data_IF_830391266036
#
_entry.id   IF_830391266036
#
_cell.length_a   1.000
_cell.length_b   1.000
_cell.length_c   1.000
_cell.angle_alpha   90.00
_cell.angle_beta   90.00
_cell.angle_gamma   90.00
#
_symmetry.space_group_name_H-M   'P 1'
#
loop_
_entity.id
_entity.type
_entity.pdbx_description
1 polymer ?
#
# COMPACT_ATOMS: atom_id res chain seq x y z
N UNK A 1 -1.91 5.72 22.52
CA UNK A 1 -2.74 4.37 21.31
C UNK A 1 -1.32 3.53 21.47
N UNK A 2 -2.04 2.27 21.66
CA UNK A 2 -1.36 1.15 21.75
C UNK A 2 -0.68 0.59 20.33
N UNK A 3 0.60 0.64 20.00
CA UNK A 3 1.69 1.12 18.74
C UNK A 3 0.63 -0.19 17.32
N UNK A 4 0.06 -1.05 17.63
CA UNK A 4 -0.75 -2.12 17.03
C UNK A 4 -2.17 -1.22 16.42
N UNK A 5 -2.69 -0.48 17.69
CA UNK A 5 -3.76 0.67 16.73
C UNK A 5 -3.29 1.53 16.40
N UNK A 6 -2.38 2.28 16.29
CA UNK A 6 -1.95 3.62 15.57
C UNK A 6 -1.21 2.86 14.19
N UNK A 7 -0.64 1.94 14.20
CA UNK A 7 -0.16 1.25 13.01
C UNK A 7 -1.28 0.96 11.72
N UNK A 8 -2.22 0.11 12.62
CA UNK A 8 -3.69 0.41 11.64
C UNK A 8 -4.18 1.31 11.59
N UNK A 9 -4.39 2.22 12.51
CA UNK A 9 -5.16 3.95 11.59
C UNK A 9 -4.02 4.66 10.50
N UNK A 10 -2.48 4.58 10.51
CA UNK A 10 -1.58 4.97 9.95
C UNK A 10 -1.56 4.19 8.43
N UNK A 11 -1.96 2.68 8.63
CA UNK A 11 -2.48 2.28 7.23
C UNK A 11 -3.44 2.44 6.37
N UNK A 12 -4.49 2.52 7.29
CA UNK A 12 -6.31 3.08 6.43
C UNK A 12 -5.69 4.94 5.65
N UNK A 13 -5.14 4.96 6.67
CA UNK A 13 -4.87 6.62 5.96
C UNK A 13 -3.64 6.67 5.20
N UNK A 14 -3.00 5.41 5.21
CA UNK A 14 -2.04 5.34 3.81
C UNK A 14 -2.62 4.80 2.96
N UNK A 15 -3.92 4.10 3.06
CA UNK A 15 -4.53 3.57 1.90
C UNK A 15 -5.28 5.22 1.29
N UNK A 16 -5.81 5.52 1.93
CA UNK A 16 -6.68 6.76 1.51
C UNK A 16 -6.13 7.65 0.44
N UNK A 17 -4.61 7.73 0.69
CA UNK A 17 -3.71 9.14 0.47
C UNK A 17 -3.25 8.19 -0.97
N UNK A 18 -2.95 6.86 -0.97
CA UNK A 18 -2.02 5.79 -1.82
C UNK A 18 -2.93 5.84 -3.27
N UNK A 19 -4.27 5.64 -2.54
CA UNK A 19 -6.45 5.59 -3.92
C UNK A 19 -5.95 7.11 -4.30
N UNK A 20 -5.93 8.29 -3.80
CA UNK A 20 -5.61 9.87 -4.06
C UNK A 20 -4.49 9.78 -4.91
N UNK A 21 -3.10 9.59 -4.73
CA UNK A 21 -2.26 9.58 -5.71
C UNK A 21 -2.12 9.03 -6.42
N UNK A 22 -3.10 8.09 -6.57
CA UNK A 22 -3.18 6.69 -8.17
C UNK A 22 -4.16 7.53 -9.02
N UNK A 23 -4.85 7.99 -8.50
CA UNK A 23 -6.03 8.70 -8.94
C UNK A 23 -5.83 10.20 -9.42
N UNK A 24 -4.93 10.94 -8.73
CA UNK A 24 -4.53 12.38 -9.42
C UNK A 24 -2.85 11.76 -10.51
N UNK A 25 -2.30 10.89 -9.97
CA UNK A 25 -1.33 10.41 -11.27
C UNK A 25 -2.04 9.78 -12.71
N UNK A 26 -3.05 8.96 -12.40
CA UNK A 26 -3.86 8.29 -13.71
C UNK A 26 -4.07 9.80 -14.87
N UNK A 27 -4.95 10.34 -13.87
CA UNK A 27 -5.60 11.63 -14.45
C UNK A 27 -4.66 13.03 -15.07
N UNK A 28 -3.45 12.94 -14.45
CA UNK A 28 -2.42 14.01 -14.79
C UNK A 28 -1.39 13.12 -16.37
N UNK A 29 -1.90 11.85 -16.37
CA UNK A 29 -1.29 10.89 -17.20
C UNK A 29 0.67 10.44 -16.37
N UNK A 30 0.76 11.02 -15.74
CA UNK A 30 2.28 10.93 -14.94
C UNK A 30 2.43 9.13 -14.17
N UNK A 31 1.29 8.61 -14.05
CA UNK A 31 0.89 7.23 -13.62
C UNK A 31 0.54 6.34 -15.10
N UNK A 32 0.89 5.43 -14.85
CA UNK A 32 -0.11 4.38 -16.30
C UNK A 32 -1.25 3.54 -15.24
N UNK A 33 -1.40 2.26 -15.99
CA UNK A 33 -2.48 1.53 -15.57
C UNK A 33 -1.39 0.93 -14.30
N UNK A 34 -2.35 0.94 -13.43
CA UNK A 34 -1.92 0.35 -11.81
C UNK A 34 -2.41 -0.81 -11.68
N UNK A 35 -2.14 -1.47 -10.06
CA UNK A 35 -1.79 -2.73 -10.14
C UNK A 35 -3.03 -2.77 -9.78
N UNK A 36 -3.92 -2.34 -8.93
CA UNK A 36 -5.36 -2.86 -8.81
C UNK A 36 -6.01 -2.98 -9.27
N UNK A 37 -5.89 -2.09 -11.06
CA UNK A 37 -7.14 -2.68 -11.68
C UNK A 37 -6.24 -3.53 -12.60
N UNK A 38 -5.51 -3.92 -12.68
CA UNK A 38 -4.71 -5.22 -12.97
C UNK A 38 -5.06 -6.31 -12.25
N UNK A 39 -5.42 -6.52 -10.59
CA UNK A 39 -5.65 -7.69 -10.05
C UNK A 39 -7.53 -7.67 -10.36
N UNK A 40 -8.40 -6.52 -10.35
CA UNK A 40 -9.80 -6.33 -10.28
C UNK A 40 -9.79 -6.57 -11.97
N UNK A 41 -9.19 -6.40 -12.87
CA UNK A 41 -9.34 -7.07 -13.98
C UNK A 41 -8.96 -8.35 -13.95
N UNK A 42 -8.21 -9.02 -13.52
CA UNK A 42 -8.01 -10.33 -13.36
C UNK A 42 -9.20 -11.34 -12.69
N UNK A 43 -9.76 -10.38 -11.84
CA UNK A 43 -11.00 -10.83 -11.20
C UNK A 43 -12.15 -11.05 -11.85
N UNK A 44 -12.41 -9.80 -12.94
CA UNK A 44 -12.97 -9.83 -13.70
C UNK A 44 -13.36 -10.79 -14.80
N UNK A 45 -11.70 -11.32 -15.48
CA UNK A 45 -11.77 -12.24 -16.30
C UNK A 45 -12.09 -13.65 -16.14
N UNK A 46 -11.76 -13.76 -14.44
CA UNK A 46 -11.73 -15.07 -13.63
C UNK A 46 -13.29 -15.37 -12.79
N UNK A 47 -13.98 -14.14 -12.92
CA UNK A 47 -15.46 -14.50 -12.41
C UNK A 47 -16.51 -13.52 -12.93
N UNK A 48 -15.83 -12.69 -13.78
CA UNK A 48 -17.46 -11.75 -14.58
C UNK A 48 -18.08 -10.85 -13.78
N UNK A 49 -16.90 -10.69 -12.56
CA UNK A 49 -18.06 -9.40 -11.44
C UNK A 49 -18.26 -7.92 -12.40
N UNK A 50 -17.73 -7.39 -13.50
CA UNK A 50 -17.85 -6.28 -14.00
C UNK A 50 -19.50 -6.43 -14.33
N UNK A 51 -19.79 -7.60 -15.15
CA UNK A 51 -21.06 -7.67 -15.77
C UNK A 51 -21.99 -7.36 -14.76
N UNK A 52 -21.61 -7.74 -13.01
CA UNK A 52 -22.56 -7.44 -11.93
C UNK A 52 -22.46 -6.55 -10.98
N UNK A 53 -21.16 -5.99 -10.86
CA UNK A 53 -21.29 -4.79 -10.40
C UNK A 53 -21.03 -3.24 -10.68
N UNK A 54 -20.55 -3.62 -11.83
CA UNK A 54 -20.61 -2.49 -12.40
C UNK A 54 -19.13 -2.05 -12.82
N UNK A 55 -18.62 -0.37 -12.99
CA UNK A 55 -17.26 -0.16 -12.97
C UNK A 55 -17.34 0.71 -11.54
N UNK A 56 -18.40 1.44 -11.15
CA UNK A 56 -18.41 1.92 -9.67
C UNK A 56 -18.47 1.04 -8.68
N UNK A 57 -18.68 -0.31 -9.05
CA UNK A 57 -18.51 -1.54 -7.72
C UNK A 57 -17.54 -2.14 -7.97
N UNK A 58 -16.85 -1.98 -9.34
CA UNK A 58 -14.99 -2.65 -9.49
C UNK A 58 -14.31 -1.23 -9.01
N UNK A 59 -14.58 -0.23 -8.83
CA UNK A 59 -13.50 0.60 -8.07
C UNK A 59 -13.43 0.58 -6.75
N UNK A 60 -15.08 0.27 -5.95
CA UNK A 60 -15.21 0.04 -5.09
C UNK A 60 -14.42 -1.11 -4.08
N UNK A 61 -14.23 -2.22 -5.23
CA UNK A 61 -13.72 -3.40 -4.65
C UNK A 61 -11.73 -3.37 -4.80
N UNK A 62 -11.85 -2.19 -5.48
CA UNK A 62 -10.07 -2.12 -6.00
C UNK A 62 -9.83 -1.25 -4.64
N UNK A 63 -10.76 -0.45 -4.50
CA UNK A 63 -10.50 0.87 -3.01
C UNK A 63 -10.37 0.06 -1.77
N UNK A 64 -10.98 -1.44 -1.23
CA UNK A 64 -11.52 -1.88 -0.51
C UNK A 64 -10.32 -2.65 -0.15
N UNK A 65 -9.89 -3.62 -1.67
CA UNK A 65 -8.71 -4.24 -1.33
C UNK A 65 -7.01 -3.65 -1.17
N UNK A 66 -7.25 -2.21 -1.68
CA UNK A 66 -6.01 -1.23 -0.88
C UNK A 66 -5.81 -0.72 0.44
N UNK A 67 -7.06 -0.45 0.94
CA UNK A 67 -7.15 0.08 2.83
C UNK A 67 -7.12 -1.53 3.21
N UNK A 68 -7.24 -2.67 3.13
CA UNK A 68 -7.00 -4.09 3.80
C UNK A 68 -5.90 -4.22 3.32
N UNK A 69 -5.05 -4.06 2.49
CA UNK A 69 -4.20 -4.65 2.15
C UNK A 69 -2.92 -3.90 2.51
N UNK A 70 -3.59 -2.30 2.78
CA UNK A 70 -2.49 -1.38 3.40
C UNK A 70 -2.63 -1.25 5.12
N UNK A 71 -4.09 -1.68 5.55
CA UNK A 71 -3.80 -2.32 7.16
C UNK A 71 -3.20 -3.48 7.20
N UNK A 72 -3.70 -4.07 6.72
CA UNK A 72 -2.70 -5.98 6.43
C UNK A 72 -1.13 -5.76 7.11
N UNK A 73 -0.66 -4.69 5.66
CA UNK A 73 0.69 -4.82 6.13
C UNK A 73 1.03 -3.31 6.96
N UNK A 74 0.40 -2.73 7.69
CA UNK A 74 0.53 -1.92 8.74
C UNK A 74 1.22 -2.67 9.95
N UNK A 75 0.10 -3.71 9.83
CA UNK A 75 0.59 -4.50 11.27
C UNK A 75 1.93 -5.10 11.43
N UNK A 76 2.96 -5.21 10.24
CA UNK A 76 4.04 -5.35 10.73
C UNK A 76 4.96 -4.07 11.24
N UNK A 77 4.55 -2.95 10.97
CA UNK A 77 5.29 -1.83 11.78
C UNK A 77 5.94 -2.17 12.82
N UNK A 78 5.05 -2.43 14.08
CA UNK A 78 5.31 -2.30 15.01
C UNK A 78 6.40 -3.14 15.11
N UNK A 79 6.88 -4.50 14.69
CA UNK A 79 7.71 -5.65 14.59
C UNK A 79 8.84 -4.92 14.57
N UNK A 80 8.96 -4.35 13.03
CA UNK A 80 10.23 -3.71 12.28
C UNK A 80 10.81 -2.19 13.75
N UNK A 81 9.72 -1.85 14.04
CA UNK A 81 10.25 -0.59 14.79
C UNK A 81 10.72 -1.01 16.03
N UNK A 82 10.38 -2.18 17.21
CA UNK A 82 11.22 -2.55 17.82
C UNK A 82 12.47 -3.14 17.52
N UNK A 83 12.41 -4.12 16.21
CA UNK A 83 13.79 -4.65 15.91
C UNK A 83 14.98 -3.30 15.49
N UNK A 84 14.65 -2.49 15.38
CA UNK A 84 15.58 -1.26 14.72
C UNK A 84 14.96 0.14 15.49
N UNK A 85 15.33 -0.23 16.37
CA UNK A 85 14.56 1.25 17.45
C UNK A 85 15.24 3.02 17.36
N UNK A 86 16.87 2.25 16.52
CA UNK A 86 17.54 3.56 16.61
C UNK A 86 17.52 4.46 15.24
N UNK A 87 17.08 3.27 13.99
CA UNK A 87 17.15 3.60 12.44
C UNK A 87 16.25 4.82 12.34
N UNK A 88 16.67 5.64 11.48
CA UNK A 88 15.22 6.54 11.13
C UNK A 88 14.21 6.30 10.48
N UNK A 89 12.66 6.80 10.90
CA UNK A 89 11.06 6.15 10.79
C UNK A 89 11.48 5.75 9.16
N UNK A 90 11.71 7.22 8.14
CA UNK A 90 11.51 7.52 6.86
C UNK A 90 12.01 6.21 6.18
N UNK A 91 13.47 6.13 6.53
CA UNK A 91 14.56 4.93 6.06
C UNK A 91 13.95 3.21 6.41
N UNK A 92 13.31 2.97 7.47
CA UNK A 92 13.37 2.00 7.99
C UNK A 92 11.44 1.39 7.28
N UNK A 93 10.88 2.55 7.08
CA UNK A 93 9.30 2.52 6.07
C UNK A 93 9.89 2.50 4.81
N UNK A 94 10.75 3.06 3.97
CA UNK A 94 11.15 3.19 2.54
C UNK A 94 11.64 1.41 2.43
N UNK A 95 12.43 1.44 3.11
CA UNK A 95 13.12 -0.30 3.38
C UNK A 95 11.72 -1.41 3.45
N UNK A 96 11.12 -1.08 4.18
CA UNK A 96 10.14 -2.08 4.10
C UNK A 96 9.19 -1.78 3.33
N UNK A 97 8.81 -0.87 2.46
CA UNK A 97 7.82 -0.63 1.52
C UNK A 97 8.75 -0.99 0.06
N UNK A 98 9.70 -0.96 -0.35
CA UNK A 98 10.60 -1.89 -1.04
C UNK A 98 10.71 -3.44 -0.87
N UNK A 99 10.51 -4.23 0.27
CA UNK A 99 10.49 -5.32 0.52
C UNK A 99 9.18 -5.76 -0.04
N UNK A 100 8.09 -4.79 0.32
CA UNK A 100 6.90 -5.28 0.18
C UNK A 100 6.14 -5.80 -1.35
N UNK A 101 6.94 -4.25 -1.76
CA UNK A 101 7.20 -4.26 -3.69
C UNK A 101 7.60 -5.81 -3.81
N UNK A 102 8.77 -5.94 -3.59
CA UNK A 102 9.80 -6.75 -4.28
C UNK A 102 8.29 -8.36 -3.81
N UNK A 103 8.72 -8.77 -2.96
CA UNK A 103 7.65 -10.16 -2.42
C UNK A 103 6.01 -10.00 -3.10
N UNK A 104 4.95 -8.65 -3.22
CA UNK A 104 4.19 -8.40 -3.68
C UNK A 104 3.70 -8.56 -5.32
N UNK A 105 4.56 -7.42 -5.65
CA UNK A 105 4.59 -7.28 -7.17
C UNK A 105 5.99 -8.26 -8.03
N UNK A 106 6.96 -7.89 -7.72
CA UNK A 106 7.85 -9.18 -7.98
C UNK A 106 8.04 -10.18 -8.08
N UNK A 107 7.00 -11.20 -7.00
CA UNK A 107 7.68 -12.48 -6.59
C UNK A 107 5.82 -12.96 -6.93
N UNK A 108 5.25 -12.36 -5.95
CA UNK A 108 3.54 -13.05 -5.98
C UNK A 108 2.48 -12.60 -6.91
N UNK A 109 2.88 -11.42 -7.17
CA UNK A 109 1.53 -11.37 -8.36
C UNK A 109 1.92 -11.94 -9.85
N UNK A 110 3.27 -12.13 -10.14
CA UNK A 110 3.48 -12.70 -11.95
C UNK A 110 2.99 -14.47 -11.35
N UNK A 111 4.06 -14.55 -10.24
CA UNK A 111 3.17 -15.95 -10.02
C UNK A 111 1.68 -16.48 -9.49
N UNK A 112 0.86 -15.66 -9.56
CA UNK A 112 -0.47 -15.41 -9.69
C UNK A 112 -1.34 -15.44 -11.45
N UNK A 113 -0.41 -15.01 -11.77
CA UNK A 113 -1.18 -14.36 -13.39
C UNK A 113 -1.52 -13.09 -13.35
N UNK A 114 -1.45 -12.38 -12.14
CA UNK A 114 -2.07 -11.05 -12.17
C UNK A 114 -1.09 -10.05 -13.03
N UNK A 115 -0.06 -10.04 -13.17
CA UNK A 115 0.91 -9.22 -14.00
C UNK A 115 1.76 -10.14 -15.10
N UNK A 116 2.64 -9.17 -15.44
CA UNK A 116 3.45 -10.02 -16.80
C UNK A 116 4.92 -9.97 -16.04
N UNK A 117 5.19 -9.68 -14.92
CA UNK A 117 6.15 -9.35 -14.12
C UNK A 117 7.03 -8.00 -14.40
N UNK A 118 7.87 -7.76 -13.54
CA UNK A 118 8.58 -6.44 -13.62
C UNK A 118 9.34 -6.40 -14.91
N UNK A 119 10.06 -7.47 -15.40
CA UNK A 119 10.92 -7.24 -16.06
C UNK A 119 10.20 -6.92 -17.82
N UNK A 120 9.13 -7.54 -17.90
CA UNK A 120 8.55 -7.02 -19.45
C UNK A 120 7.28 -5.82 -18.40
N UNK A 121 7.32 -5.59 -17.91
CA UNK A 121 6.46 -4.61 -17.53
C UNK A 121 7.14 -2.94 -17.94
N UNK A 122 8.46 -3.25 -17.51
CA UNK A 122 9.63 -2.41 -18.36
C UNK A 122 9.46 -1.42 -16.73
N UNK A 123 10.78 -0.32 -16.87
CA UNK A 123 11.37 0.27 -15.82
C UNK A 123 10.26 1.70 -14.94
N UNK A 124 10.02 1.92 -16.13
CA UNK A 124 8.59 2.83 -15.61
C UNK A 124 7.51 2.40 -14.63
N UNK A 125 6.85 1.15 -15.12
CA UNK A 125 5.69 1.11 -14.75
C UNK A 125 6.54 0.41 -13.07
N UNK A 126 7.73 -0.57 -13.02
CA UNK A 126 8.03 -0.85 -12.04
C UNK A 126 8.62 0.19 -11.16
N UNK A 127 9.04 1.30 -11.54
CA UNK A 127 9.16 2.57 -10.84
C UNK A 127 8.11 3.37 -10.23
N UNK A 128 6.95 3.23 -11.07
CA UNK A 128 5.52 3.25 -10.45
C UNK A 128 5.17 2.68 -9.49
N UNK A 129 4.92 1.46 -9.45
CA UNK A 129 4.68 0.44 -8.70
C UNK A 129 5.32 0.37 -7.53
N UNK A 130 6.52 0.36 -7.33
CA UNK A 130 7.73 0.56 -6.05
C UNK A 130 7.56 2.01 -5.82
N UNK A 131 7.20 3.00 -6.40
CA UNK A 131 7.33 4.20 -5.95
C UNK A 131 5.95 4.29 -4.40
N UNK A 132 4.98 3.93 -5.22
CA UNK A 132 4.09 4.10 -4.43
C UNK A 132 3.56 3.13 -3.28
N UNK A 133 4.40 1.64 -3.35
CA UNK A 133 4.98 0.93 -1.64
C UNK A 133 5.50 1.78 -0.83
N UNK A 134 6.54 2.53 -1.45
CA UNK A 134 7.63 3.27 -0.61
C UNK A 134 6.58 4.89 -0.13
N UNK A 135 5.65 4.87 -0.86
CA UNK A 135 4.91 6.26 -0.16
C UNK A 135 4.10 5.59 0.77
N UNK A 136 3.23 4.92 0.31
CA UNK A 136 2.11 3.73 1.64
C UNK A 136 3.00 3.55 2.90
N UNK A 137 4.12 2.91 3.10
CA UNK A 137 4.76 2.56 4.17
C UNK A 137 5.37 3.66 5.03
N UNK A 138 5.90 4.55 4.16
CA UNK A 138 6.27 5.67 4.91
C UNK A 138 5.14 6.52 5.46
N UNK A 139 3.92 6.96 4.55
CA UNK A 139 2.90 7.75 5.46
C UNK A 139 2.80 6.85 6.66
N UNK A 140 2.04 6.22 6.91
CA UNK A 140 1.86 4.59 7.47
C UNK A 140 2.67 4.92 8.83
N UNK A 141 4.14 4.74 8.85
CA UNK A 141 5.24 4.81 9.64
C UNK A 141 4.84 6.31 10.30
N UNK A 142 4.52 7.18 9.47
CA UNK A 142 5.20 8.77 9.90
C UNK A 142 3.85 8.94 10.99
N UNK A 143 2.35 9.02 10.82
CA UNK A 143 1.08 8.71 11.18
C UNK A 143 1.17 7.32 12.14
N UNK A 144 1.57 6.46 12.28
CA UNK A 144 1.43 5.50 13.53
C UNK A 144 3.08 6.35 14.68
N UNK A 145 3.83 6.56 14.30
CA UNK A 145 4.70 6.96 15.43
C UNK A 145 3.97 8.32 15.80
N UNK A 146 3.49 9.39 14.82
CA UNK A 146 2.67 10.23 15.43
C UNK A 146 1.54 10.06 16.82
N UNK A 147 0.82 9.49 16.16
CA UNK A 147 -0.53 8.64 17.22
C UNK A 147 0.29 7.73 18.45
N UNK A 148 1.30 7.37 18.21
CA UNK A 148 2.21 6.16 19.44
C UNK A 148 2.21 7.82 20.60
N UNK A 149 3.39 8.48 19.73
CA UNK A 149 3.76 9.73 20.74
C UNK A 149 2.98 10.11 21.26
N UNK A 150 2.14 10.58 20.61
CA UNK A 150 1.00 11.79 21.25
C UNK A 150 0.25 11.19 22.75
N UNK A 151 0.11 10.08 22.93
CA UNK A 151 0.22 9.57 24.26
C UNK A 151 0.79 9.43 25.26
N UNK A 152 2.52 8.80 25.16
CA UNK A 152 3.78 9.23 26.05
C UNK A 152 3.66 10.41 26.75
N UNK A 153 2.70 11.94 26.01
CA UNK A 153 2.83 13.20 26.77
C UNK A 153 1.22 13.22 27.35
N UNK A 154 0.72 12.58 27.02
CA UNK A 154 -0.79 13.00 27.44
C UNK A 154 -0.69 11.94 29.30
N UNK A 155 -0.10 11.10 28.78
CA UNK A 155 0.29 10.10 30.41
C UNK A 155 1.14 10.72 31.38
N UNK A 156 2.00 11.93 30.74
CA UNK A 156 2.96 12.40 31.53
C UNK A 156 2.88 14.02 32.29
N UNK A 157 1.39 14.47 31.94
CA UNK A 157 0.98 14.95 32.07
C UNK A 157 -0.30 15.34 32.93
#
# INVERSE_FOLDING_TARGET
MKPYKAAIVGGLVAGVVTTLVMAAGRKSGVLGKTLDRDAVDWIDDMTGSRAVIGDAGTSAVEFANHLGASAAFAAGWPLLRRRAPAAPVSILAAAYGTMLYAVNIGGIAPLLGITEGEFEAGTRKATERWAVHVIQTVVTALVAERLAGRTDVAVRG
#
